data_IF_545411154328
#
_entry.id   IF_545411154328
#
_cell.length_a   1.000
_cell.length_b   1.000
_cell.length_c   1.000
_cell.angle_alpha   90.00
_cell.angle_beta   90.00
_cell.angle_gamma   90.00
#
_symmetry.space_group_name_H-M   'P 1'
#
loop_
_entity.id
_entity.type
_entity.pdbx_description
1 polymer ?
#
# COMPACT_ATOMS: atom_id res chain seq x y z
N UNK A 1 6.30 -14.42 -33.41
CA UNK A 1 6.20 -13.67 -34.25
C UNK A 1 5.56 -12.61 -33.63
N UNK A 2 5.77 -11.04 -34.17
CA UNK A 2 5.32 -9.44 -35.37
C UNK A 2 3.68 -10.10 -35.24
N UNK A 3 2.84 -8.82 -34.84
CA UNK A 3 3.23 -7.70 -35.43
C UNK A 3 1.84 -6.58 -34.25
N UNK A 4 2.13 -5.19 -34.52
CA UNK A 4 2.69 -4.06 -34.88
C UNK A 4 2.61 -2.93 -33.62
N UNK A 5 3.60 -1.83 -33.94
CA UNK A 5 3.02 -0.21 -33.38
C UNK A 5 1.86 0.40 -33.84
N UNK A 6 1.42 1.57 -32.94
CA UNK A 6 0.62 2.35 -33.27
C UNK A 6 0.83 3.41 -32.32
N UNK A 7 2.27 4.57 -33.21
CA UNK A 7 1.87 5.58 -33.27
C UNK A 7 1.85 6.71 -34.75
N UNK A 8 0.60 7.49 -35.12
CA UNK A 8 0.93 8.11 -36.17
C UNK A 8 0.05 9.49 -35.86
N UNK A 9 1.06 10.46 -36.64
CA UNK A 9 0.56 11.84 -37.07
C UNK A 9 -0.09 12.34 -38.03
N UNK A 10 -1.26 13.35 -38.32
CA UNK A 10 -1.96 13.85 -39.17
C UNK A 10 -2.27 15.15 -38.74
N UNK A 11 -2.69 16.19 -39.63
CA UNK A 11 -1.56 17.17 -40.00
C UNK A 11 -2.21 18.06 -41.05
N UNK A 12 -1.97 19.37 -40.31
CA UNK A 12 -2.37 20.51 -41.70
C UNK A 12 -3.87 21.02 -41.54
N UNK A 13 -3.94 22.29 -41.72
CA UNK A 13 -3.02 23.81 -41.99
C UNK A 13 -3.48 25.00 -42.56
N UNK A 14 -2.69 25.67 -42.55
CA UNK A 14 -3.04 27.08 -43.07
C UNK A 14 -4.30 27.65 -42.61
N UNK A 15 -4.05 29.04 -41.97
CA UNK A 15 -4.59 30.30 -42.90
C UNK A 15 -3.55 31.29 -42.20
N UNK A 16 -3.63 32.62 -43.57
CA UNK A 16 -2.38 33.77 -43.37
C UNK A 16 -2.89 35.46 -42.69
N UNK A 17 -1.97 36.05 -43.14
CA UNK A 17 -1.86 37.70 -42.75
C UNK A 17 -1.85 38.01 -41.80
N UNK A 18 -0.98 39.51 -41.74
CA UNK A 18 0.14 39.66 -42.28
C UNK A 18 1.24 41.06 -41.48
N UNK A 19 2.29 41.14 -42.41
CA UNK A 19 2.62 42.80 -41.67
C UNK A 19 3.44 42.89 -40.18
N UNK A 20 4.54 44.00 -39.94
CA UNK A 20 5.01 44.75 -40.78
C UNK A 20 6.34 45.03 -40.36
N UNK A 21 7.83 44.86 -40.65
CA UNK A 21 9.14 45.69 -40.53
C UNK A 21 9.76 46.26 -39.22
N UNK A 22 10.88 46.25 -38.68
CA UNK A 22 12.26 46.05 -40.29
C UNK A 22 13.48 46.20 -39.49
N UNK A 23 14.53 45.38 -40.09
CA UNK A 23 16.13 46.00 -40.53
C UNK A 23 17.12 45.36 -39.25
N UNK A 24 18.28 45.12 -39.89
CA UNK A 24 19.70 44.46 -39.22
C UNK A 24 21.03 45.53 -39.21
N UNK A 25 22.38 45.45 -38.57
CA UNK A 25 23.37 44.73 -39.68
C UNK A 25 24.12 43.51 -38.42
N UNK A 26 24.85 43.36 -39.63
CA UNK A 26 25.96 41.90 -38.69
C UNK A 26 27.45 41.58 -39.45
N UNK A 27 28.77 40.88 -39.52
CA UNK A 27 28.17 39.89 -38.24
C UNK A 27 29.66 40.46 -37.16
N UNK A 28 31.11 40.20 -37.20
CA UNK A 28 31.68 39.61 -37.71
C UNK A 28 32.46 38.24 -36.95
N UNK A 29 33.12 36.49 -37.34
CA UNK A 29 33.24 35.73 -37.21
C UNK A 29 34.62 35.54 -37.17
N UNK A 30 35.92 34.56 -36.54
CA UNK A 30 36.31 33.43 -37.31
C UNK A 30 36.42 32.44 -36.64
N UNK A 31 36.61 31.38 -37.58
CA UNK A 31 35.92 29.78 -36.64
C UNK A 31 36.97 28.97 -37.48
N UNK A 32 37.94 27.73 -36.32
CA UNK A 32 38.69 26.46 -37.02
C UNK A 32 39.03 25.45 -36.26
N UNK A 33 38.87 23.92 -36.06
CA UNK A 33 38.38 22.91 -37.55
C UNK A 33 39.22 22.32 -37.94
N UNK A 34 39.71 21.04 -37.61
CA UNK A 34 39.88 19.86 -38.08
C UNK A 34 40.41 18.36 -37.40
N UNK A 35 39.89 17.30 -37.76
CA UNK A 35 39.98 16.35 -38.57
C UNK A 35 41.50 15.87 -38.60
N UNK A 36 41.85 14.54 -39.07
CA UNK A 36 41.21 13.15 -39.20
C UNK A 36 42.30 12.25 -38.79
N UNK A 37 42.22 11.10 -38.66
CA UNK A 37 41.50 10.23 -40.04
C UNK A 37 41.07 8.32 -39.25
N UNK A 38 42.16 7.43 -39.75
CA UNK A 38 42.06 5.94 -39.61
C UNK A 38 43.56 5.16 -39.46
N UNK A 39 43.75 4.21 -39.77
CA UNK A 39 42.99 3.03 -40.22
C UNK A 39 44.10 1.33 -39.99
N UNK A 40 43.69 0.36 -39.74
CA UNK A 40 43.74 -1.29 -40.30
C UNK A 40 44.86 -2.28 -39.43
N UNK A 41 44.31 -2.96 -38.76
CA UNK A 41 44.68 -5.06 -39.48
C UNK A 41 45.84 -5.51 -39.36
N UNK A 42 45.77 -6.45 -38.30
CA UNK A 42 46.37 -8.04 -38.52
C UNK A 42 48.19 -8.00 -38.18
N UNK A 43 48.41 -9.23 -38.04
CA UNK A 43 48.43 -10.38 -37.78
C UNK A 43 48.96 -11.61 -37.02
N UNK A 44 48.66 -12.68 -36.63
CA UNK A 44 49.53 -14.35 -36.49
C UNK A 44 49.97 -14.39 -35.07
N UNK A 45 50.17 -15.23 -34.38
CA UNK A 45 49.72 -16.60 -34.42
C UNK A 45 50.66 -17.38 -33.16
N UNK A 46 49.79 -18.62 -32.45
CA UNK A 46 51.06 -19.44 -32.14
C UNK A 46 49.57 -20.97 -31.58
N UNK A 47 50.20 -22.67 -31.86
CA UNK A 47 49.61 -23.51 -31.89
C UNK A 47 49.90 -24.34 -30.43
N UNK A 48 49.59 -25.47 -30.23
CA UNK A 48 48.25 -25.74 -29.95
C UNK A 48 48.36 -27.07 -28.30
N UNK A 49 48.03 -27.93 -28.36
CA UNK A 49 47.71 -29.59 -28.15
C UNK A 49 46.26 -30.23 -28.56
N UNK A 50 46.27 -31.80 -29.01
CA UNK A 50 45.05 -32.28 -29.42
C UNK A 50 44.74 -32.97 -27.86
N UNK A 51 43.83 -34.12 -27.96
CA UNK A 51 43.22 -35.20 -28.99
C UNK A 51 41.65 -36.10 -29.17
N UNK A 52 41.65 -36.21 -30.02
CA UNK A 52 40.11 -37.39 -30.41
C UNK A 52 39.65 -37.62 -30.00
N UNK A 53 37.88 -37.81 -30.99
CA UNK A 53 36.63 -38.22 -30.45
C UNK A 53 36.72 -39.70 -30.97
N UNK A 54 36.16 -40.63 -30.15
CA UNK A 54 35.57 -42.07 -30.32
C UNK A 54 34.26 -42.07 -30.73
N UNK A 55 33.75 -42.30 -31.74
CA UNK A 55 32.27 -42.65 -31.99
C UNK A 55 31.75 -44.10 -31.90
N UNK A 56 31.16 -45.06 -31.53
CA UNK A 56 30.24 -46.08 -32.33
C UNK A 56 28.87 -45.85 -32.36
N UNK A 57 28.08 -47.00 -33.41
CA UNK A 57 27.35 -46.93 -33.92
C UNK A 57 27.09 -47.95 -34.52
N UNK A 58 26.28 -49.52 -34.34
CA UNK A 58 25.97 -49.84 -35.82
C UNK A 58 24.34 -50.20 -35.99
N UNK A 59 23.39 -50.04 -37.09
CA UNK A 59 22.39 -50.20 -37.71
C UNK A 59 22.72 -52.12 -38.04
N UNK A 60 21.49 -52.54 -38.63
CA UNK A 60 19.91 -51.68 -38.66
C UNK A 60 18.59 -53.16 -38.75
N UNK A 61 17.65 -52.18 -38.54
CA UNK A 61 16.68 -53.38 -39.47
C UNK A 61 15.79 -53.85 -38.89
N UNK A 62 14.26 -54.06 -38.48
CA UNK A 62 13.79 -54.70 -39.45
C UNK A 62 12.16 -53.89 -39.03
N UNK A 63 11.02 -53.62 -39.97
CA UNK A 63 9.87 -53.40 -39.93
C UNK A 63 8.81 -53.81 -39.94
N UNK A 64 7.71 -53.46 -38.88
CA UNK A 64 6.90 -53.86 -39.02
C UNK A 64 5.29 -52.81 -38.40
N UNK A 65 4.79 -52.94 -39.21
CA UNK A 65 3.89 -51.67 -38.56
C UNK A 65 2.57 -52.54 -37.66
N UNK A 66 2.52 -51.74 -36.54
CA UNK A 66 1.17 -51.97 -35.98
C UNK A 66 0.41 -50.54 -35.15
N UNK A 67 -0.48 -49.79 -34.92
CA UNK A 67 -1.22 -49.04 -34.43
C UNK A 67 -1.00 -48.98 -32.38
N UNK A 68 -0.17 -48.67 -31.64
CA UNK A 68 -1.09 -48.64 -30.65
C UNK A 68 0.03 -47.67 -29.45
N UNK A 69 -1.25 -46.90 -28.99
CA UNK A 69 -0.40 -45.27 -28.26
C UNK A 69 1.27 -45.64 -27.36
N UNK A 70 1.72 -43.93 -27.93
CA UNK A 70 2.54 -43.51 -27.49
C UNK A 70 1.86 -42.58 -26.00
N UNK A 71 1.42 -43.07 -25.13
CA UNK A 71 0.29 -42.72 -24.13
C UNK A 71 1.82 -42.20 -22.93
N UNK A 72 2.46 -41.00 -23.28
CA UNK A 72 3.64 -40.49 -22.21
C UNK A 72 2.47 -40.01 -20.97
N UNK A 73 2.11 -40.81 -19.86
CA UNK A 73 1.22 -40.97 -18.81
C UNK A 73 1.77 -39.37 -18.19
N UNK A 74 0.48 -38.30 -18.99
CA UNK A 74 1.11 -37.40 -17.97
C UNK A 74 0.16 -37.27 -16.21
N UNK A 75 -0.80 -38.34 -15.70
CA UNK A 75 -1.21 -38.67 -15.27
C UNK A 75 0.10 -39.01 -13.90
N UNK A 76 1.04 -39.98 -14.13
CA UNK A 76 2.52 -40.37 -13.63
C UNK A 76 3.30 -39.21 -13.31
N UNK A 77 3.34 -38.20 -14.32
CA UNK A 77 4.11 -37.12 -14.05
C UNK A 77 3.61 -35.80 -13.42
N UNK A 78 2.59 -35.79 -13.53
CA UNK A 78 1.67 -35.14 -12.02
C UNK A 78 1.54 -35.36 -10.70
N UNK A 79 1.27 -36.71 -10.65
CA UNK A 79 1.60 -37.57 -9.61
C UNK A 79 2.60 -37.44 -8.98
N UNK A 80 3.84 -38.18 -9.60
CA UNK A 80 4.94 -37.71 -9.00
C UNK A 80 5.75 -36.49 -8.82
N UNK A 81 5.18 -35.17 -9.57
CA UNK A 81 5.35 -34.52 -9.05
C UNK A 81 4.67 -33.24 -7.55
N UNK A 82 3.33 -33.82 -7.56
CA UNK A 82 2.48 -33.68 -6.38
C UNK A 82 3.36 -33.76 -5.13
N UNK A 83 3.50 -35.50 -5.24
CA UNK A 83 4.26 -36.22 -4.23
C UNK A 83 5.74 -35.82 -3.98
N UNK A 84 6.62 -35.00 -4.67
CA UNK A 84 7.66 -34.02 -4.80
C UNK A 84 7.43 -32.87 -3.82
N UNK A 85 6.18 -32.37 -4.13
CA UNK A 85 5.88 -31.21 -3.94
C UNK A 85 5.30 -31.38 -2.26
N UNK A 86 4.68 -32.29 -1.83
CA UNK A 86 4.25 -32.70 -0.64
C UNK A 86 5.55 -33.29 0.66
N UNK A 87 6.14 -33.74 -0.16
CA UNK A 87 7.78 -33.82 0.48
C UNK A 87 8.46 -32.80 0.78
N UNK A 88 8.29 -31.83 -0.38
CA UNK A 88 9.29 -31.06 -0.30
C UNK A 88 8.62 -29.64 0.94
N UNK A 89 7.10 -29.49 1.04
CA UNK A 89 6.61 -28.74 1.96
C UNK A 89 6.82 -29.33 3.54
N UNK A 90 6.44 -30.61 3.48
CA UNK A 90 6.76 -31.47 4.74
C UNK A 90 8.01 -31.32 5.19
N UNK A 91 9.23 -30.96 4.53
CA UNK A 91 10.33 -31.19 5.04
C UNK A 91 10.70 -29.96 5.16
N UNK A 92 9.61 -28.59 4.79
CA UNK A 92 9.92 -27.03 4.71
C UNK A 92 9.42 -26.82 6.06
N UNK A 93 9.03 -27.31 7.31
CA UNK A 93 8.34 -26.94 8.55
C UNK A 93 9.83 -26.54 8.97
N UNK A 94 9.35 -24.73 9.52
CA UNK A 94 10.50 -24.47 10.63
C UNK A 94 10.41 -24.76 12.04
N UNK A 95 9.48 -25.74 12.51
CA UNK A 95 9.14 -25.88 13.71
C UNK A 95 8.99 -27.49 14.02
N UNK A 96 10.35 -28.19 13.95
CA UNK A 96 10.73 -29.32 14.53
C UNK A 96 10.70 -29.11 16.48
N UNK A 97 9.51 -29.16 16.77
CA UNK A 97 9.05 -30.12 18.59
C UNK A 97 9.53 -31.18 17.93
N UNK A 98 10.19 -32.28 18.58
CA UNK A 98 9.31 -34.03 18.13
C UNK A 98 8.05 -34.24 19.32
N UNK A 99 7.50 -34.45 18.35
CA UNK A 99 6.06 -34.80 19.14
C UNK A 99 6.06 -36.63 19.32
N UNK A 100 5.93 -36.95 20.43
CA UNK A 100 6.23 -38.46 21.04
C UNK A 100 4.66 -38.84 20.80
N UNK A 101 3.98 -39.96 20.61
CA UNK A 101 2.77 -40.66 20.76
C UNK A 101 1.98 -39.75 21.97
N UNK A 102 2.78 -40.18 22.99
CA UNK A 102 2.07 -39.60 24.39
C UNK A 102 1.90 -38.26 24.31
N UNK A 103 2.66 -37.21 23.69
CA UNK A 103 2.31 -35.54 23.83
C UNK A 103 1.20 -35.46 23.12
N UNK A 104 0.97 -36.07 22.04
CA UNK A 104 -0.50 -36.17 21.35
C UNK A 104 -1.43 -36.23 21.73
N UNK A 105 -1.45 -37.35 23.09
CA UNK A 105 -2.97 -37.76 23.81
C UNK A 105 -3.10 -36.79 24.42
N UNK A 106 -1.62 -36.27 25.25
CA UNK A 106 -2.16 -35.50 26.24
C UNK A 106 -2.41 -33.55 25.78
N UNK A 107 -1.94 -33.20 24.87
CA UNK A 107 -2.83 -32.57 24.21
C UNK A 107 -4.29 -32.64 23.51
N UNK A 108 -4.82 -33.72 23.04
CA UNK A 108 -6.01 -33.96 22.62
C UNK A 108 -6.88 -33.84 24.11
N UNK A 109 -6.30 -34.33 25.09
CA UNK A 109 -6.95 -34.34 26.51
C UNK A 109 -7.42 -33.33 27.03
N UNK A 110 -6.17 -32.60 27.13
CA UNK A 110 -6.44 -31.03 27.38
C UNK A 110 -6.82 -30.14 26.16
N UNK A 111 -7.48 -30.23 25.28
CA UNK A 111 -8.16 -29.45 24.35
C UNK A 111 -9.80 -29.71 24.33
N UNK A 112 -9.97 -31.22 24.88
CA UNK A 112 -11.46 -32.33 25.32
C UNK A 112 -12.04 -31.27 26.54
N UNK A 113 -10.75 -30.92 27.50
CA UNK A 113 -11.37 -30.66 28.77
C UNK A 113 -11.81 -29.28 28.97
N UNK A 114 -11.29 -28.40 28.16
CA UNK A 114 -11.26 -26.81 28.11
C UNK A 114 -12.95 -26.81 26.79
N UNK A 115 -13.10 -27.35 26.06
CA UNK A 115 -14.02 -27.40 25.58
C UNK A 115 -15.67 -26.44 25.43
N UNK A 116 -15.87 -25.62 26.03
CA UNK A 116 -17.18 -25.37 26.55
C UNK A 116 -17.34 -23.98 25.05
N UNK A 117 -17.57 -24.14 24.30
CA UNK A 117 -18.38 -23.45 23.28
C UNK A 117 -18.32 -22.19 22.59
N UNK A 118 -17.56 -22.20 21.25
CA UNK A 118 -17.48 -20.96 20.51
C UNK A 118 -17.94 -21.68 18.87
N UNK A 119 -19.38 -21.00 18.56
CA UNK A 119 -19.75 -20.60 17.38
C UNK A 119 -18.65 -19.71 16.76
N UNK A 120 -17.90 -19.66 15.50
CA UNK A 120 -17.39 -18.88 14.81
C UNK A 120 -16.31 -18.14 15.54
N UNK A 121 -14.83 -18.98 14.79
CA UNK A 121 -13.49 -18.65 14.77
C UNK A 121 -13.12 -17.63 16.10
N UNK A 122 -12.74 -17.97 17.37
CA UNK A 122 -12.03 -17.65 18.51
C UNK A 122 -10.06 -17.93 17.40
N UNK A 123 -9.33 -17.21 17.13
CA UNK A 123 -8.04 -17.58 16.66
C UNK A 123 -7.47 -16.69 18.16
N UNK A 124 -6.23 -17.86 18.75
CA UNK A 124 -5.89 -17.49 19.70
C UNK A 124 -4.50 -16.41 19.58
N UNK A 125 -5.00 -15.01 19.16
CA UNK A 125 -4.52 -14.19 19.08
C UNK A 125 -4.44 -13.01 20.51
N UNK A 126 -4.18 -11.91 20.92
CA UNK A 126 -4.38 -10.97 21.54
C UNK A 126 -5.87 -10.47 20.76
N UNK A 127 -6.36 -9.64 21.75
CA UNK A 127 -8.01 -8.84 20.90
C UNK A 127 -7.76 -7.77 20.25
N UNK A 128 -8.10 -8.33 18.73
CA UNK A 128 -6.29 -7.54 17.42
C UNK A 128 -6.85 -6.11 17.44
N UNK A 129 -6.37 -5.58 18.02
CA UNK A 129 -6.14 -4.11 18.21
C UNK A 129 -6.97 -3.28 16.75
N UNK A 130 -8.02 -2.34 16.87
CA UNK A 130 -7.81 -2.00 15.51
C UNK A 130 -7.16 -1.07 14.47
N UNK A 131 -6.30 -1.21 14.93
CA UNK A 131 -4.85 -0.18 14.42
C UNK A 131 -4.40 -1.46 13.85
N UNK A 132 -4.10 -3.06 14.08
CA UNK A 132 -3.46 -3.94 13.40
C UNK A 132 -4.44 -4.32 12.76
N UNK A 133 -5.57 -4.65 12.60
CA UNK A 133 -6.64 -4.69 11.81
C UNK A 133 -6.65 -3.55 10.54
N UNK A 134 -6.34 -2.51 10.76
CA UNK A 134 -6.51 -1.39 9.93
C UNK A 134 -5.03 -1.67 9.30
N UNK A 135 -4.18 -1.79 10.12
CA UNK A 135 -2.66 -2.02 9.23
C UNK A 135 -2.47 -3.50 8.26
N UNK A 136 -3.11 -4.16 8.64
CA UNK A 136 -3.36 -5.57 7.69
C UNK A 136 -4.51 -5.47 6.72
N UNK A 137 -5.52 -5.30 7.07
CA UNK A 137 -6.68 -5.31 6.32
C UNK A 137 -7.02 -4.04 5.15
N UNK A 138 -6.43 -2.55 5.57
CA UNK A 138 -6.51 -1.18 4.94
C UNK A 138 -7.73 -1.00 4.92
N UNK A 139 -8.76 -1.27 6.03
CA UNK A 139 -10.35 -0.73 6.64
C UNK A 139 -10.23 -0.86 7.53
N UNK A 140 -11.34 0.11 8.32
CA UNK A 140 -12.46 -0.16 9.59
C UNK A 140 -13.89 0.19 9.00
N UNK A 141 -14.55 -0.78 9.16
CA UNK A 141 -16.03 -1.11 8.53
C UNK A 141 -17.10 -0.31 9.62
N UNK A 142 -18.07 -0.22 9.25
CA UNK A 142 -19.12 0.97 9.27
C UNK A 142 -19.88 0.60 10.70
N UNK A 143 -19.91 -0.83 11.18
CA UNK A 143 -20.08 -1.38 12.12
C UNK A 143 -19.02 -1.44 13.76
N UNK A 144 -17.66 -0.57 12.75
CA UNK A 144 -16.67 -0.71 14.27
C UNK A 144 -16.17 0.62 14.14
N UNK A 145 -15.64 1.26 15.71
CA UNK A 145 -15.39 2.75 16.03
C UNK A 145 -14.02 2.63 16.44
N UNK A 146 -13.79 3.94 16.19
CA UNK A 146 -12.00 4.38 16.23
C UNK A 146 -12.04 4.57 17.92
N UNK A 147 -11.82 4.00 18.76
CA UNK A 147 -11.78 4.16 19.91
C UNK A 147 -10.21 4.51 20.53
N UNK A 148 -10.38 5.20 21.45
CA UNK A 148 -8.95 5.59 22.43
C UNK A 148 -7.78 4.40 22.16
N UNK A 149 -6.87 4.46 21.92
CA UNK A 149 -5.57 3.78 21.86
C UNK A 149 -5.35 3.42 20.45
N UNK A 150 -5.84 4.04 19.63
CA UNK A 150 -6.02 3.57 18.00
C UNK A 150 -4.82 4.64 17.48
N UNK A 151 -4.14 3.64 17.16
CA UNK A 151 -3.18 4.46 16.14
C UNK A 151 -2.59 4.43 15.09
N UNK A 152 -2.64 5.37 13.70
CA UNK A 152 -2.53 4.67 12.60
C UNK A 152 -0.93 4.70 12.36
N UNK A 153 -0.18 4.24 11.89
CA UNK A 153 1.15 3.56 11.43
C UNK A 153 2.10 4.01 9.88
N UNK A 154 2.70 4.82 9.83
CA UNK A 154 3.31 5.15 8.55
C UNK A 154 4.36 5.30 7.94
N UNK A 155 5.11 4.86 6.90
CA UNK A 155 6.75 4.83 6.59
C UNK A 155 6.97 5.08 5.58
N UNK A 156 8.04 6.33 5.74
CA UNK A 156 8.16 7.27 4.40
C UNK A 156 9.53 6.28 3.93
N UNK A 157 10.45 5.85 4.91
CA UNK A 157 10.91 4.95 3.89
C UNK A 157 10.67 3.20 4.22
N UNK A 158 10.86 2.39 2.90
CA UNK A 158 10.09 0.83 3.31
C UNK A 158 10.38 0.01 4.48
N UNK A 159 11.73 0.13 4.83
CA UNK A 159 12.52 -0.70 5.63
C UNK A 159 12.15 -1.65 6.93
N UNK A 160 11.01 -1.57 7.32
CA UNK A 160 9.79 -1.94 8.26
C UNK A 160 8.72 -2.42 7.95
N UNK A 161 8.41 -1.69 7.31
CA UNK A 161 7.47 -2.16 6.58
C UNK A 161 7.45 -3.76 5.61
N UNK A 162 8.72 -3.57 5.36
CA UNK A 162 9.40 -5.33 4.64
C UNK A 162 9.14 -5.89 5.57
N UNK A 163 9.81 -5.82 6.58
CA UNK A 163 8.99 -7.08 8.01
C UNK A 163 7.88 -7.31 8.31
N UNK A 164 6.43 -6.85 7.42
CA UNK A 164 4.98 -7.00 7.67
C UNK A 164 4.57 -6.46 9.01
N UNK A 165 5.21 -6.61 10.00
CA UNK A 165 5.25 -6.58 11.34
C UNK A 165 4.71 -5.24 11.67
N UNK A 166 3.49 -4.85 12.65
CA UNK A 166 2.89 -3.15 12.70
C UNK A 166 4.41 -3.20 14.27
N UNK A 167 4.76 -2.01 14.36
CA UNK A 167 5.53 -1.55 15.93
C UNK A 167 4.24 -1.40 16.70
N UNK A 168 4.56 -1.43 18.39
CA UNK A 168 3.77 -1.44 19.61
C UNK A 168 3.94 -0.38 19.74
N UNK A 169 2.92 0.47 20.75
CA UNK A 169 2.94 1.73 20.47
C UNK A 169 3.50 2.28 21.83
N UNK A 170 4.16 1.40 22.75
CA UNK A 170 5.28 1.71 23.70
C UNK A 170 7.09 1.45 22.73
N UNK A 171 7.32 0.89 22.15
CA UNK A 171 8.20 0.77 21.10
C UNK A 171 8.40 1.97 20.69
N UNK A 172 7.54 2.67 19.92
CA UNK A 172 7.14 3.71 19.54
C UNK A 172 7.18 5.03 19.97
N UNK A 173 6.91 5.37 21.61
CA UNK A 173 6.94 6.17 22.91
C UNK A 173 8.37 6.09 23.04
N UNK A 174 9.26 4.82 22.70
CA UNK A 174 11.02 5.08 23.34
C UNK A 174 11.83 5.54 22.51
N UNK A 175 11.21 5.81 21.00
CA UNK A 175 11.80 6.57 19.83
C UNK A 175 12.30 7.96 20.25
N UNK A 176 13.73 8.96 19.98
CA UNK A 176 13.89 10.38 19.99
C UNK A 176 13.61 10.60 19.08
N UNK A 177 13.16 12.10 19.12
CA UNK A 177 13.19 12.89 18.19
C UNK A 177 14.02 13.33 17.13
N UNK A 178 15.23 13.34 17.91
CA UNK A 178 16.33 13.28 17.45
C UNK A 178 17.00 12.04 16.19
N UNK A 179 16.73 10.97 16.08
CA UNK A 179 17.10 10.40 15.47
C UNK A 179 15.98 10.70 13.66
N UNK A 180 16.53 10.55 12.68
CA UNK A 180 16.18 10.46 11.54
C UNK A 180 14.98 9.78 11.44
N UNK A 181 13.67 9.44 12.28
CA UNK A 181 13.11 8.50 12.26
C UNK A 181 11.86 8.72 10.88
N UNK A 182 11.68 7.36 9.71
CA UNK A 182 11.74 7.07 8.55
C UNK A 182 10.02 7.05 8.90
N UNK A 183 8.74 7.03 10.53
CA UNK A 183 8.27 6.97 10.58
C UNK A 183 7.09 8.13 11.00
N UNK A 184 5.81 8.03 10.71
CA UNK A 184 4.95 8.90 11.72
C UNK A 184 4.24 8.22 12.09
N UNK A 185 3.31 8.63 13.02
CA UNK A 185 2.29 7.70 13.80
C UNK A 185 1.12 9.12 14.42
N UNK A 186 -0.02 8.57 13.99
CA UNK A 186 -0.90 9.23 14.37
C UNK A 186 -2.03 8.85 15.46
N UNK A 187 -2.54 9.13 16.49
CA UNK A 187 -2.85 8.55 17.75
C UNK A 187 -4.46 9.11 18.12
N UNK A 188 -4.79 8.55 18.37
CA UNK A 188 -6.87 8.76 18.92
C UNK A 188 -6.91 8.36 20.21
N UNK A 189 -6.70 9.41 21.30
CA UNK A 189 -6.91 9.39 22.75
C UNK A 189 -7.42 10.76 23.19
N UNK A 190 -8.60 10.74 23.29
CA UNK A 190 -9.31 11.86 24.18
C UNK A 190 -8.77 12.37 25.13
N UNK A 191 -8.63 11.74 26.38
CA UNK A 191 -7.98 11.63 27.24
C UNK A 191 -6.93 12.96 27.25
N UNK A 192 -5.61 13.03 26.14
CA UNK A 192 -4.76 13.51 25.92
C UNK A 192 -4.86 14.58 24.89
N UNK A 193 -5.82 14.42 23.94
CA UNK A 193 -5.94 15.97 22.86
C UNK A 193 -7.63 16.23 23.08
N UNK A 194 -7.30 17.53 24.13
CA UNK A 194 -8.15 18.39 24.10
C UNK A 194 -8.88 19.06 22.63
N UNK A 195 -8.00 18.85 21.84
CA UNK A 195 -8.61 19.48 20.22
C UNK A 195 -9.77 18.59 19.42
N UNK A 196 -8.86 17.00 19.62
CA UNK A 196 -10.09 16.02 19.29
C UNK A 196 -11.47 16.04 20.08
N UNK A 197 -11.42 16.35 21.22
CA UNK A 197 -12.97 16.26 22.14
C UNK A 197 -13.56 17.10 21.56
N UNK A 198 -13.17 18.67 21.20
CA UNK A 198 -13.77 20.03 20.80
C UNK A 198 -14.23 19.44 19.60
N UNK A 199 -13.49 19.11 18.67
CA UNK A 199 -14.10 18.62 17.26
C UNK A 199 -14.90 17.69 17.17
N UNK A 200 -14.98 16.90 18.09
CA UNK A 200 -16.19 15.67 18.50
C UNK A 200 -16.99 16.34 19.29
N UNK A 201 -17.48 16.97 20.12
CA UNK A 201 -18.15 18.18 20.49
C UNK A 201 -19.12 19.21 19.68
N UNK A 202 -18.14 19.22 18.75
CA UNK A 202 -18.73 20.55 17.51
C UNK A 202 -19.41 19.50 16.43
N UNK A 203 -18.58 18.17 15.96
CA UNK A 203 -19.43 17.39 15.52
C UNK A 203 -20.78 16.72 15.65
N UNK A 204 -20.87 16.89 17.40
CA UNK A 204 -22.22 16.57 18.03
C UNK A 204 -22.79 18.01 18.22
N UNK A 205 -22.66 18.57 17.96
CA UNK A 205 -23.82 20.52 18.18
C UNK A 205 -24.28 20.50 16.80
N UNK A 206 -23.51 20.44 15.70
CA UNK A 206 -23.49 19.76 13.97
C UNK A 206 -24.70 19.01 13.73
N UNK A 207 -24.55 18.10 14.68
CA UNK A 207 -25.57 16.66 14.58
C UNK A 207 -26.77 16.97 15.00
N UNK A 208 -27.09 17.36 15.92
CA UNK A 208 -28.54 17.90 16.94
C UNK A 208 -28.93 19.03 16.48
N UNK A 209 -28.29 19.90 15.59
CA UNK A 209 -28.69 20.96 15.10
C UNK A 209 -29.42 20.57 13.64
N UNK A 210 -28.55 19.79 12.98
CA UNK A 210 -29.05 19.04 11.64
C UNK A 210 -30.49 18.57 12.20
N UNK A 211 -30.61 17.11 12.82
CA UNK A 211 -31.90 17.07 13.46
C UNK A 211 -32.89 17.75 13.59
N UNK A 212 -32.59 18.82 14.05
CA UNK A 212 -33.89 19.60 14.44
C UNK A 212 -34.93 20.21 13.45
N UNK A 213 -34.48 19.92 12.22
CA UNK A 213 -34.53 20.23 10.77
C UNK A 213 -35.59 19.34 9.91
N UNK A 214 -35.79 18.39 10.60
CA UNK A 214 -37.04 17.31 10.32
C UNK A 214 -36.82 16.45 8.51
N UNK A 215 -35.29 17.10 8.10
CA UNK A 215 -34.36 16.28 6.97
C UNK A 215 -33.94 15.19 6.73
N UNK A 216 -33.98 14.71 6.04
CA UNK A 216 -32.64 13.36 6.56
C UNK A 216 -31.36 13.96 6.63
N UNK A 217 -30.35 13.03 7.16
CA UNK A 217 -28.78 13.23 7.19
C UNK A 217 -28.52 13.63 5.75
N UNK A 218 -28.53 13.48 4.77
CA UNK A 218 -28.33 14.10 3.21
C UNK A 218 -28.72 15.60 3.10
N UNK A 219 -30.28 15.45 3.57
CA UNK A 219 -30.67 16.76 3.14
C UNK A 219 -30.79 17.72 4.05
N UNK A 220 -29.86 17.55 5.04
CA UNK A 220 -29.67 18.61 6.59
C UNK A 220 -28.01 18.95 6.40
N UNK A 221 -27.43 18.19 5.17
CA UNK A 221 -26.43 18.84 4.74
C UNK A 221 -25.51 18.27 5.52
N UNK A 222 -26.03 17.57 6.60
CA UNK A 222 -24.74 17.20 8.08
C UNK A 222 -23.51 16.52 7.31
N UNK A 223 -23.40 15.82 6.16
CA UNK A 223 -22.31 15.38 5.70
C UNK A 223 -21.18 16.25 5.43
N UNK A 224 -21.59 16.55 4.73
CA UNK A 224 -20.88 18.39 3.96
C UNK A 224 -20.36 19.11 5.66
N UNK A 225 -20.99 19.52 6.82
CA UNK A 225 -20.97 20.45 7.47
C UNK A 225 -19.73 19.86 7.79
N UNK A 226 -19.93 18.43 8.58
CA UNK A 226 -18.74 17.54 8.87
C UNK A 226 -17.51 17.33 8.08
N UNK A 227 -17.56 17.41 6.81
CA UNK A 227 -16.25 17.28 5.82
C UNK A 227 -15.64 18.81 6.07
N UNK A 228 -16.64 19.88 5.86
CA UNK A 228 -16.22 21.18 6.00
C UNK A 228 -15.58 21.49 6.96
N UNK A 229 -15.87 20.74 8.57
CA UNK A 229 -14.86 21.21 9.96
C UNK A 229 -13.44 19.92 10.08
N UNK A 230 -13.38 19.30 9.15
CA UNK A 230 -12.01 18.65 8.96
C UNK A 230 -11.84 19.08 8.14
N UNK A 231 -12.19 19.66 6.73
CA UNK A 231 -11.42 20.66 5.77
C UNK A 231 -10.63 21.83 6.88
N UNK A 232 -11.15 22.45 7.25
CA UNK A 232 -11.30 23.56 8.42
C UNK A 232 -10.20 23.85 9.31
N UNK A 233 -9.77 22.57 9.67
CA UNK A 233 -8.94 21.94 10.73
C UNK A 233 -7.87 21.37 10.27
N UNK A 234 -7.76 20.79 9.25
CA UNK A 234 -6.56 20.28 8.37
C UNK A 234 -5.91 21.18 7.10
N UNK A 235 -5.86 22.54 7.24
CA UNK A 235 -5.07 22.82 5.99
C UNK A 235 -5.66 23.68 4.88
N UNK A 236 -7.42 23.41 5.15
CA UNK A 236 -7.83 24.00 4.18
C UNK A 236 -8.30 23.31 2.98
N UNK A 237 -9.29 24.07 2.19
CA UNK A 237 -9.02 23.21 0.25
C UNK A 237 -7.73 22.94 -0.40
N UNK A 238 -7.63 21.96 -1.31
CA UNK A 238 -6.81 21.58 -1.26
C UNK A 238 -6.50 21.81 -3.11
N UNK A 239 -5.61 22.72 -3.73
CA UNK A 239 -5.45 22.54 -4.94
C UNK A 239 -4.30 22.12 -5.49
N UNK A 240 -3.25 22.11 -5.06
CA UNK A 240 -2.25 21.19 -5.61
C UNK A 240 -1.45 20.56 -4.54
N UNK A 241 -1.64 18.94 -4.77
CA UNK A 241 -1.64 17.80 -3.42
C UNK A 241 0.07 17.74 -3.52
N UNK A 242 1.48 18.43 -4.06
CA UNK A 242 2.87 18.32 -3.78
C UNK A 242 2.96 19.46 -2.68
N UNK A 243 2.37 20.69 -2.87
CA UNK A 243 2.46 21.71 -1.66
C UNK A 243 2.10 20.93 -0.72
N UNK A 244 0.45 20.76 -0.60
CA UNK A 244 -0.08 20.05 0.62
C UNK A 244 1.04 18.92 1.47
N UNK A 245 1.54 18.38 0.58
CA UNK A 245 2.71 17.67 1.34
C UNK A 245 3.83 18.06 1.77
N UNK A 246 4.42 18.96 1.05
CA UNK A 246 5.32 20.17 1.24
C UNK A 246 5.13 20.80 2.58
N UNK A 247 4.13 21.16 2.61
CA UNK A 247 3.56 22.01 3.85
C UNK A 247 3.50 20.83 5.37
N UNK A 248 2.77 19.58 5.00
CA UNK A 248 2.39 18.34 5.97
C UNK A 248 4.18 17.94 6.46
N UNK A 249 4.90 17.90 5.17
CA UNK A 249 6.59 17.33 5.82
C UNK A 249 7.30 18.29 6.67
N UNK A 250 6.93 19.53 6.63
CA UNK A 250 7.09 21.15 7.39
C UNK A 250 6.85 20.90 8.80
N UNK A 251 5.64 20.66 8.93
CA UNK A 251 4.46 20.66 9.81
C UNK A 251 4.55 19.82 10.87
N UNK A 252 4.79 18.90 10.36
CA UNK A 252 5.00 17.62 11.05
C UNK A 252 6.28 17.00 12.06
N UNK A 253 7.43 17.72 11.49
CA UNK A 253 8.58 18.42 12.20
C UNK A 253 8.34 18.73 13.26
N UNK A 254 7.71 20.17 13.03
CA UNK A 254 7.64 21.31 13.67
C UNK A 254 6.56 20.61 15.19
N UNK A 255 5.89 19.54 14.75
CA UNK A 255 5.04 19.44 16.12
C UNK A 255 5.72 18.13 16.42
N UNK A 256 6.37 17.36 16.04
CA UNK A 256 7.23 16.03 16.34
C UNK A 256 8.38 16.98 17.32
N UNK A 257 9.17 18.12 17.19
CA UNK A 257 9.36 19.03 17.86
C UNK A 257 9.22 19.28 18.88
N UNK A 258 7.79 20.35 18.85
CA UNK A 258 7.17 20.94 20.13
C UNK A 258 6.57 19.89 21.54
N UNK A 259 6.07 18.70 20.60
CA UNK A 259 5.47 17.41 21.93
C UNK A 259 6.75 16.87 22.20
N UNK A 260 8.13 16.97 21.62
CA UNK A 260 9.25 15.88 21.77
C UNK A 260 8.55 14.29 21.51
N UNK A 261 7.89 13.64 20.58
CA UNK A 261 7.34 12.61 20.62
C UNK A 261 7.37 12.35 18.80
N UNK A 262 7.74 11.08 18.48
CA UNK A 262 7.07 10.92 16.62
C UNK A 262 5.50 10.48 16.84
N UNK A 263 4.67 10.66 17.93
CA UNK A 263 3.62 10.45 17.91
C UNK A 263 2.69 11.67 18.34
N UNK A 264 1.64 11.69 17.19
CA UNK A 264 1.15 13.21 16.74
C UNK A 264 -0.33 12.90 17.00
N UNK A 265 -0.86 13.75 18.27
CA UNK A 265 -2.22 13.68 18.14
C UNK A 265 -3.21 13.89 17.08
N UNK A 266 -4.29 13.03 17.01
CA UNK A 266 -5.07 13.49 15.93
C UNK A 266 -5.57 14.76 15.40
N UNK A 267 -5.78 15.10 16.69
CA UNK A 267 -6.68 16.69 16.66
C UNK A 267 -5.90 17.84 16.66
N UNK A 268 -4.54 17.62 17.04
CA UNK A 268 -3.12 18.37 16.79
C UNK A 268 -3.03 18.69 15.78
N UNK A 269 -3.43 18.00 14.58
CA UNK A 269 -2.79 18.02 13.24
C UNK A 269 -3.90 19.21 12.42
N UNK A 270 -3.00 20.32 12.63
CA UNK A 270 -3.44 21.41 11.47
C UNK A 270 -3.27 21.77 10.29
N UNK A 271 -2.88 20.93 9.89
CA UNK A 271 -2.46 20.34 8.08
C UNK A 271 -2.18 18.71 7.98
N UNK A 272 -3.55 18.68 6.73
CA UNK A 272 -3.46 17.13 7.17
C UNK A 272 -3.39 16.30 5.39
N UNK A 273 -2.78 15.29 5.02
CA UNK A 273 -3.04 14.42 4.22
C UNK A 273 -4.55 13.87 3.87
N UNK A 274 -4.61 13.31 2.72
CA UNK A 274 -6.03 12.43 3.12
C UNK A 274 -6.67 11.48 3.17
N UNK A 275 -5.41 10.61 4.30
CA UNK A 275 -5.54 9.49 5.05
C UNK A 275 -5.65 10.56 6.92
N UNK A 276 -5.42 11.18 7.12
CA UNK A 276 -5.67 12.34 8.57
C UNK A 276 -6.89 12.79 8.36
N UNK A 277 -7.14 13.63 7.35
CA UNK A 277 -8.53 13.88 6.88
C UNK A 277 -9.73 12.90 7.27
N UNK A 278 -9.63 11.30 6.24
CA UNK A 278 -10.18 10.46 6.51
C UNK A 278 -10.48 9.96 8.39
N UNK A 279 -9.18 9.72 8.43
CA UNK A 279 -8.75 8.85 10.01
C UNK A 279 -9.86 10.41 11.11
N UNK A 280 -10.18 11.68 10.81
CA UNK A 280 -10.23 12.41 11.69
C UNK A 280 -12.25 12.60 11.30
N UNK A 281 -12.43 12.01 10.05
CA UNK A 281 -13.92 12.16 9.86
C UNK A 281 -14.41 11.08 10.24
N UNK A 282 -13.59 10.02 10.12
CA UNK A 282 -14.48 8.32 10.28
C UNK A 282 -14.54 8.82 12.21
N UNK A 283 -13.04 9.68 12.91
CA UNK A 283 -13.67 9.42 14.15
C UNK A 283 -14.95 10.45 14.69
N UNK A 284 -15.06 11.91 13.96
CA UNK A 284 -15.91 12.39 13.93
C UNK A 284 -17.79 12.00 13.60
N UNK A 285 -17.28 11.06 12.80
CA UNK A 285 -18.94 10.04 11.81
C UNK A 285 -18.99 9.03 13.39
N UNK A 286 -17.85 8.31 14.00
CA UNK A 286 -18.30 7.38 14.98
C UNK A 286 -18.74 8.32 16.32
N UNK A 287 -18.57 9.57 16.44
CA UNK A 287 -19.17 9.92 17.37
C UNK A 287 -20.69 10.20 17.73
N UNK A 288 -21.22 11.17 16.56
CA UNK A 288 -22.41 11.12 16.11
C UNK A 288 -23.13 10.05 15.69
N UNK A 289 -22.85 8.47 15.85
CA UNK A 289 -23.57 7.50 14.96
C UNK A 289 -23.62 7.47 13.52
N UNK A 290 -23.25 8.48 12.46
CA UNK A 290 -23.15 8.28 10.86
C UNK A 290 -22.22 6.89 10.36
N UNK A 291 -23.16 6.17 9.96
CA UNK A 291 -22.19 4.90 9.31
C UNK A 291 -21.53 5.40 8.21
N UNK A 292 -19.84 4.98 8.87
CA UNK A 292 -18.96 5.45 7.77
C UNK A 292 -17.75 4.19 7.92
N UNK A 293 -17.27 4.10 6.86
CA UNK A 293 -16.02 2.84 6.54
C UNK A 293 -15.08 3.62 6.09
N UNK A 294 -14.31 3.67 7.05
CA UNK A 294 -12.89 3.94 6.25
C UNK A 294 -11.69 2.91 5.58
N UNK A 295 -11.27 3.36 4.39
CA UNK A 295 -10.54 2.57 3.55
C UNK A 295 -9.59 3.13 3.24
N UNK A 296 -8.47 2.42 3.41
CA UNK A 296 -7.01 2.92 2.61
C UNK A 296 -6.21 2.21 1.45
N UNK A 297 -5.73 3.13 0.49
CA UNK A 297 -5.50 1.90 -1.07
C UNK A 297 -5.83 3.29 -2.04
N UNK A 298 -4.83 2.99 -3.15
CA UNK A 298 -4.63 3.41 -4.10
C UNK A 298 -5.86 3.54 -5.29
N UNK A 299 -6.49 2.43 -5.32
CA UNK A 299 -8.47 1.84 -5.45
C UNK A 299 -8.94 3.46 -5.79
N UNK A 300 -8.97 4.34 -4.57
CA UNK A 300 -9.98 5.19 -4.50
C UNK A 300 -8.90 6.61 -4.53
N UNK A 301 -8.03 6.82 -4.41
CA UNK A 301 -7.00 7.93 -4.35
C UNK A 301 -6.04 7.74 -5.34
N UNK A 302 -5.82 7.28 -6.27
CA UNK A 302 -4.42 6.85 -7.06
C UNK A 302 -3.59 6.76 -6.73
N UNK A 303 -3.08 6.96 -5.12
CA UNK A 303 -2.17 6.42 -4.17
C UNK A 303 -2.08 5.44 -2.63
N UNK A 304 -1.14 4.78 -2.93
CA UNK A 304 -1.07 3.53 -1.97
C UNK A 304 -1.56 4.16 -0.22
N UNK A 305 -0.76 5.00 -0.40
CA UNK A 305 -0.54 6.31 0.60
C UNK A 305 -2.41 6.99 1.10
N UNK A 306 -3.03 6.94 0.68
CA UNK A 306 -4.01 7.80 0.21
C UNK A 306 -5.45 7.04 1.18
N UNK A 307 -5.96 7.62 1.91
CA UNK A 307 -7.59 7.12 2.29
C UNK A 307 -9.08 7.80 2.08
N UNK A 308 -9.94 7.24 1.77
CA UNK A 308 -11.12 7.63 1.90
C UNK A 308 -12.31 7.27 3.11
N UNK A 309 -13.19 7.87 2.92
CA UNK A 309 -14.06 7.21 3.89
C UNK A 309 -16.21 7.17 2.80
N UNK A 310 -16.08 6.16 2.69
CA UNK A 310 -17.67 5.61 2.38
C UNK A 310 -18.58 5.42 3.58
N UNK A 311 -19.83 6.20 3.15
CA UNK A 311 -20.82 6.46 4.11
C UNK A 311 -22.26 5.96 3.56
N UNK A 312 -22.73 5.21 4.31
CA UNK A 312 -23.79 4.05 4.36
C UNK A 312 -25.20 5.03 4.23
N UNK A 313 -25.66 5.51 3.27
CA UNK A 313 -26.70 5.71 3.01
C UNK A 313 -28.01 4.99 2.99
N UNK A 314 -29.10 4.57 3.94
CA UNK A 314 -30.05 3.79 3.27
C UNK A 314 -31.36 4.98 3.10
N UNK A 315 -31.48 4.67 2.00
CA UNK A 315 -32.54 5.34 0.76
C UNK A 315 -34.63 5.20 1.47
N UNK A 316 -34.30 4.73 2.01
CA UNK A 316 -35.54 4.53 3.13
C UNK A 316 -36.76 3.64 2.31
N UNK A 317 -36.05 2.86 0.77
CA UNK A 317 -36.86 1.88 -0.11
C UNK A 317 -36.40 0.25 -0.10
#
# INVERSE_FOLDING_TARGET
MKHLLRKLHIGGGNLNVQNHRLSEPIPPLPSSSSSSSTTSSSTMTSRPRNVDVIGVSPSPAICTDTTSSLSVDYSFLEEEFQVQLALAISASDPLVIRDDPESVQINAAKQLSLACSPSVFPSEALPDSLSLRYWNYNFVNYDEKVSDGFYDVYGVSSNAIVQGKMPLLVDLQAISVLDSVDYEVVYVNRLLDLELQQLEDRAYCISTGCMASEHDPILSGLVQKIADLVVARMGGPVDDADEMLKRWTLRSYELRNSLNSIILPLGCLDVGLSRHRALLFKVLADRINLPCRLVKGSYYTGTDEGAVNLIKIDDGR
#
